data_IF_016789432665
#
_entry.id   IF_016789432665
#
_cell.length_a   1.000
_cell.length_b   1.000
_cell.length_c   1.000
_cell.angle_alpha   90.00
_cell.angle_beta   90.00
_cell.angle_gamma   90.00
#
_symmetry.space_group_name_H-M   'P 1'
#
loop_
_entity.id
_entity.type
_entity.pdbx_description
1 polymer ?
2 non-polymer ?
3 water ?
#
# COMPACT_ATOMS: atom_id res chain seq x y z
N UNK A 12 23.02 -4.11 50.00
CA UNK A 12 22.23 -2.95 50.42
C UNK A 12 22.57 -1.75 49.55
N UNK A 13 23.86 -1.57 49.29
CA UNK A 13 24.31 -0.52 48.40
C UNK A 13 23.79 -0.78 46.98
N UNK A 14 24.04 -1.98 46.47
CA UNK A 14 23.71 -2.34 45.10
C UNK A 14 22.23 -2.52 44.85
N UNK A 15 21.48 -2.68 45.94
CA UNK A 15 20.03 -2.79 45.86
C UNK A 15 19.44 -1.41 45.63
N UNK A 16 19.50 -0.57 46.66
CA UNK A 16 18.98 0.78 46.57
C UNK A 16 19.20 1.35 45.16
N UNK A 17 20.36 1.03 44.58
CA UNK A 17 20.69 1.47 43.22
C UNK A 17 19.66 0.99 42.19
N UNK A 18 19.50 -0.33 42.08
CA UNK A 18 18.60 -0.89 41.07
C UNK A 18 17.13 -0.62 41.40
N UNK A 19 16.85 -0.23 42.64
CA UNK A 19 15.48 0.07 43.04
C UNK A 19 14.94 1.29 42.28
N UNK A 20 15.78 2.31 42.11
CA UNK A 20 15.42 3.42 41.25
C UNK A 20 15.17 2.91 39.84
N UNK A 21 16.05 2.04 39.38
CA UNK A 21 15.92 1.45 38.05
C UNK A 21 14.55 0.80 37.87
N UNK A 22 14.08 0.08 38.89
CA UNK A 22 12.77 -0.59 38.81
C UNK A 22 11.61 0.39 38.95
N UNK A 23 11.85 1.48 39.68
CA UNK A 23 10.84 2.50 39.84
C UNK A 23 10.70 3.32 38.55
N UNK A 24 11.84 3.61 37.93
CA UNK A 24 11.88 4.35 36.67
C UNK A 24 11.21 3.56 35.55
N UNK A 25 11.56 2.28 35.44
CA UNK A 25 10.94 1.42 34.44
C UNK A 25 9.46 1.23 34.72
N UNK A 26 9.06 1.39 35.97
CA UNK A 26 7.64 1.21 36.29
C UNK A 26 6.79 2.41 35.85
N UNK A 27 7.33 3.62 35.97
CA UNK A 27 6.64 4.83 35.53
C UNK A 27 6.38 4.83 34.03
N UNK A 28 7.41 4.54 33.25
CA UNK A 28 7.28 4.40 31.81
C UNK A 28 6.14 3.45 31.46
N UNK A 29 6.27 2.19 31.89
CA UNK A 29 5.28 1.15 31.60
C UNK A 29 3.85 1.57 31.96
N UNK A 30 3.72 2.54 32.86
CA UNK A 30 2.40 3.05 33.21
C UNK A 30 1.91 4.14 32.23
N UNK A 31 2.83 4.95 31.69
CA UNK A 31 2.48 5.94 30.67
C UNK A 31 1.93 5.24 29.43
N UNK A 32 2.72 4.33 28.88
CA UNK A 32 2.38 3.60 27.67
C UNK A 32 0.98 3.01 27.70
N UNK A 33 0.60 2.42 28.82
CA UNK A 33 -0.72 1.82 28.97
C UNK A 33 -1.79 2.91 29.12
N UNK A 34 -1.34 4.16 29.24
CA UNK A 34 -2.26 5.29 29.30
C UNK A 34 -2.34 6.03 27.96
N UNK A 35 -1.19 6.24 27.33
CA UNK A 35 -1.16 6.82 26.01
C UNK A 35 -1.77 5.88 24.99
N UNK A 36 -1.47 4.59 25.13
CA UNK A 36 -2.22 3.58 24.40
C UNK A 36 -3.73 3.87 24.52
N UNK A 37 -4.23 3.93 25.76
CA UNK A 37 -5.67 4.02 26.00
C UNK A 37 -6.30 5.43 25.92
N UNK A 38 -5.53 6.44 25.51
CA UNK A 38 -6.09 7.79 25.38
C UNK A 38 -5.59 8.59 24.17
N UNK A 39 -4.41 8.22 23.66
CA UNK A 39 -3.83 8.89 22.50
C UNK A 39 -3.81 7.97 21.29
N UNK A 40 -3.49 6.69 21.50
CA UNK A 40 -3.59 5.75 20.42
C UNK A 40 -5.05 5.67 20.00
N UNK A 41 -5.96 5.82 20.98
CA UNK A 41 -7.40 5.66 20.72
C UNK A 41 -8.01 6.92 20.12
N UNK A 42 -7.30 8.04 20.29
CA UNK A 42 -7.74 9.29 19.69
C UNK A 42 -7.31 9.34 18.22
N UNK A 43 -6.11 8.85 17.92
CA UNK A 43 -5.70 8.67 16.54
C UNK A 43 -6.50 7.58 15.84
N UNK A 44 -7.11 6.65 16.59
CA UNK A 44 -7.93 5.61 15.99
C UNK A 44 -9.29 6.17 15.55
N UNK A 45 -9.80 7.15 16.28
CA UNK A 45 -11.04 7.81 15.90
C UNK A 45 -10.82 8.63 14.62
N UNK A 46 -9.72 9.36 14.60
CA UNK A 46 -9.44 10.28 13.52
C UNK A 46 -9.13 9.56 12.20
N UNK A 47 -8.41 8.44 12.28
CA UNK A 47 -8.15 7.63 11.10
C UNK A 47 -9.48 7.25 10.45
N UNK A 48 -10.47 6.99 11.29
CA UNK A 48 -11.72 6.45 10.83
C UNK A 48 -12.54 7.55 10.16
N UNK A 49 -12.53 8.72 10.76
CA UNK A 49 -13.28 9.84 10.21
C UNK A 49 -12.61 10.34 8.95
N UNK A 50 -11.29 10.40 8.94
CA UNK A 50 -10.56 10.72 7.74
C UNK A 50 -10.90 9.72 6.62
N UNK A 51 -10.86 8.43 6.95
CA UNK A 51 -11.26 7.37 6.04
C UNK A 51 -12.73 7.49 5.59
N UNK A 52 -13.61 7.89 6.50
CA UNK A 52 -15.03 8.02 6.17
C UNK A 52 -15.25 9.19 5.18
N UNK A 53 -14.68 10.33 5.54
CA UNK A 53 -14.81 11.52 4.75
C UNK A 53 -14.22 11.27 3.39
N UNK A 54 -13.05 10.65 3.35
CA UNK A 54 -12.41 10.38 2.08
C UNK A 54 -13.30 9.51 1.22
N UNK A 55 -13.89 8.50 1.82
CA UNK A 55 -14.75 7.63 1.05
C UNK A 55 -16.06 8.28 0.63
N UNK A 56 -16.59 9.16 1.47
CA UNK A 56 -17.87 9.80 1.21
C UNK A 56 -17.72 10.76 0.05
N UNK A 57 -16.56 11.41 -0.02
CA UNK A 57 -16.26 12.34 -1.10
C UNK A 57 -16.04 11.63 -2.45
N UNK A 58 -15.46 10.45 -2.43
CA UNK A 58 -15.26 9.68 -3.65
C UNK A 58 -16.59 9.21 -4.23
N UNK A 59 -17.54 8.84 -3.35
CA UNK A 59 -18.83 8.34 -3.80
C UNK A 59 -19.69 9.48 -4.31
N UNK A 60 -19.52 10.65 -3.69
CA UNK A 60 -20.25 11.82 -4.11
C UNK A 60 -19.73 12.29 -5.47
N UNK A 61 -18.43 12.20 -5.68
CA UNK A 61 -17.88 12.62 -6.98
C UNK A 61 -18.41 11.70 -8.08
N UNK A 62 -18.39 10.41 -7.80
CA UNK A 62 -18.90 9.45 -8.74
C UNK A 62 -20.37 9.70 -8.97
N UNK A 63 -21.09 10.05 -7.92
CA UNK A 63 -22.53 10.23 -8.01
C UNK A 63 -22.84 11.50 -8.79
N UNK A 64 -21.99 12.51 -8.62
CA UNK A 64 -22.12 13.75 -9.34
C UNK A 64 -21.85 13.48 -10.82
N UNK A 65 -20.80 12.71 -11.11
CA UNK A 65 -20.50 12.35 -12.49
C UNK A 65 -21.66 11.58 -13.12
N UNK A 66 -22.19 10.61 -12.38
CA UNK A 66 -23.22 9.76 -12.93
C UNK A 66 -24.44 10.59 -13.33
N UNK A 67 -24.69 11.65 -12.57
CA UNK A 67 -25.89 12.43 -12.74
C UNK A 67 -25.75 13.51 -13.80
N UNK A 68 -24.60 14.18 -13.84
CA UNK A 68 -24.35 15.18 -14.86
C UNK A 68 -24.41 14.54 -16.25
N UNK A 69 -23.92 13.30 -16.35
CA UNK A 69 -23.95 12.53 -17.60
C UNK A 69 -25.39 12.21 -18.01
N UNK A 70 -26.18 11.73 -17.04
CA UNK A 70 -27.57 11.40 -17.29
C UNK A 70 -28.30 12.62 -17.85
N UNK A 71 -28.21 13.72 -17.12
CA UNK A 71 -28.75 14.98 -17.60
C UNK A 71 -28.36 15.27 -19.05
N UNK A 72 -27.12 14.95 -19.42
CA UNK A 72 -26.63 15.29 -20.73
C UNK A 72 -27.23 14.53 -21.93
N UNK A 73 -27.71 13.31 -21.72
CA UNK A 73 -28.45 12.66 -22.78
C UNK A 73 -29.94 12.96 -22.65
N UNK A 74 -30.45 12.98 -21.43
CA UNK A 74 -31.83 13.43 -21.23
C UNK A 74 -32.02 14.78 -21.95
N UNK A 75 -30.90 15.45 -22.25
CA UNK A 75 -30.92 16.78 -22.84
C UNK A 75 -30.66 16.76 -24.35
N UNK A 76 -29.76 15.89 -24.77
CA UNK A 76 -29.38 15.83 -26.16
C UNK A 76 -30.41 15.02 -26.97
N UNK A 77 -30.94 13.97 -26.34
CA UNK A 77 -32.04 13.21 -26.90
C UNK A 77 -33.18 14.16 -27.18
N UNK A 78 -33.44 15.05 -26.24
CA UNK A 78 -34.59 15.92 -26.34
C UNK A 78 -34.32 17.17 -27.17
N UNK A 79 -33.10 17.33 -27.64
CA UNK A 79 -32.80 18.44 -28.52
C UNK A 79 -32.97 17.97 -29.95
N UNK A 80 -32.71 16.68 -30.17
CA UNK A 80 -32.87 16.05 -31.46
C UNK A 80 -34.36 15.95 -31.74
N UNK A 81 -35.14 15.74 -30.68
CA UNK A 81 -36.59 15.72 -30.81
C UNK A 81 -37.12 17.08 -31.21
N UNK A 82 -36.70 18.14 -30.52
CA UNK A 82 -37.19 19.49 -30.83
C UNK A 82 -36.93 19.85 -32.30
N UNK A 83 -35.81 19.36 -32.84
CA UNK A 83 -35.51 19.58 -34.25
C UNK A 83 -36.48 18.81 -35.15
N UNK A 84 -36.79 17.58 -34.77
CA UNK A 84 -37.71 16.79 -35.57
C UNK A 84 -39.09 17.44 -35.52
N UNK A 85 -39.52 17.86 -34.34
CA UNK A 85 -40.82 18.52 -34.23
C UNK A 85 -40.84 19.79 -35.06
N UNK A 86 -39.67 20.40 -35.23
CA UNK A 86 -39.60 21.62 -36.00
C UNK A 86 -39.88 21.31 -37.48
N UNK A 87 -39.32 20.21 -37.95
CA UNK A 87 -39.55 19.78 -39.32
C UNK A 87 -41.04 19.53 -39.56
N UNK A 88 -41.69 18.81 -38.65
CA UNK A 88 -43.14 18.68 -38.68
C UNK A 88 -43.83 20.03 -38.83
N UNK A 89 -43.49 20.97 -37.95
CA UNK A 89 -44.09 22.28 -38.00
C UNK A 89 -44.02 22.86 -39.41
N UNK A 90 -42.89 22.66 -40.08
CA UNK A 90 -42.67 23.24 -41.38
C UNK A 90 -43.40 22.46 -42.49
N UNK A 91 -43.57 21.16 -42.29
CA UNK A 91 -44.16 20.29 -43.30
C UNK A 91 -45.67 20.38 -43.25
N UNK A 92 -46.22 20.54 -42.06
CA UNK A 92 -47.64 20.81 -41.94
C UNK A 92 -47.95 22.19 -42.47
N UNK A 93 -47.01 23.12 -42.29
CA UNK A 93 -47.21 24.48 -42.75
C UNK A 93 -47.38 24.54 -44.27
N UNK A 94 -46.44 23.93 -44.98
CA UNK A 94 -46.47 23.88 -46.44
C UNK A 94 -47.67 23.10 -47.00
N UNK A 95 -48.07 22.04 -46.29
CA UNK A 95 -49.18 21.21 -46.72
C UNK A 95 -50.46 22.02 -46.69
N UNK A 96 -50.71 22.65 -45.55
CA UNK A 96 -51.86 23.51 -45.36
C UNK A 96 -51.81 24.72 -46.31
N UNK A 97 -50.60 25.22 -46.55
CA UNK A 97 -50.48 26.42 -47.34
C UNK A 97 -50.88 26.11 -48.76
N UNK A 98 -50.60 24.89 -49.19
CA UNK A 98 -50.83 24.57 -50.59
C UNK A 98 -52.27 24.19 -50.90
N UNK A 99 -53.03 23.98 -49.84
CA UNK A 99 -54.47 23.82 -49.97
C UNK A 99 -55.14 25.10 -49.46
N UNK A 100 -54.75 26.24 -50.06
CA UNK A 100 -55.37 27.52 -49.77
C UNK A 100 -55.95 28.08 -51.06
N UNK B 11 13.38 60.21 -93.38
CA UNK B 11 13.62 58.85 -92.90
C UNK B 11 13.47 58.72 -91.37
N UNK B 12 12.49 59.43 -90.81
CA UNK B 12 12.18 59.40 -89.36
C UNK B 12 11.40 58.16 -88.97
N UNK B 13 11.01 57.36 -89.96
CA UNK B 13 10.27 56.14 -89.70
C UNK B 13 11.13 55.28 -88.77
N UNK B 14 12.43 55.55 -88.79
CA UNK B 14 13.36 54.86 -87.90
C UNK B 14 13.12 55.27 -86.47
N UNK B 15 12.94 56.58 -86.25
CA UNK B 15 12.62 57.09 -84.93
C UNK B 15 11.24 56.62 -84.46
N UNK B 16 10.20 56.95 -85.23
CA UNK B 16 8.86 56.49 -84.94
C UNK B 16 8.91 55.02 -84.54
N UNK B 17 9.38 54.18 -85.47
CA UNK B 17 9.46 52.74 -85.23
C UNK B 17 10.27 52.34 -84.00
N UNK B 18 11.05 53.28 -83.45
CA UNK B 18 11.87 53.00 -82.28
C UNK B 18 11.28 53.60 -81.00
N UNK B 19 10.52 54.68 -81.16
CA UNK B 19 9.82 55.27 -80.03
C UNK B 19 8.72 54.31 -79.58
N UNK B 20 8.04 53.72 -80.55
CA UNK B 20 6.95 52.79 -80.26
C UNK B 20 7.45 51.59 -79.47
N UNK B 21 8.43 50.87 -80.04
CA UNK B 21 8.98 49.69 -79.40
C UNK B 21 9.33 50.02 -77.96
N UNK B 22 9.95 51.17 -77.73
CA UNK B 22 10.28 51.58 -76.38
C UNK B 22 9.01 51.72 -75.52
N UNK B 23 7.99 52.41 -76.04
CA UNK B 23 6.74 52.54 -75.29
C UNK B 23 6.17 51.16 -74.99
N UNK B 24 6.01 50.34 -76.03
CA UNK B 24 5.62 48.96 -75.84
C UNK B 24 6.42 48.30 -74.72
N UNK B 25 7.73 48.17 -74.93
CA UNK B 25 8.58 47.47 -73.98
C UNK B 25 8.33 48.01 -72.60
N UNK B 26 7.99 49.28 -72.52
CA UNK B 26 7.75 49.86 -71.21
C UNK B 26 6.48 49.28 -70.59
N UNK B 27 5.44 49.15 -71.41
CA UNK B 27 4.22 48.46 -71.02
C UNK B 27 4.48 47.04 -70.51
N UNK B 28 5.09 46.22 -71.35
CA UNK B 28 5.46 44.86 -70.96
C UNK B 28 6.30 44.83 -69.68
N UNK B 29 7.19 45.79 -69.54
CA UNK B 29 8.03 45.79 -68.34
C UNK B 29 7.21 46.14 -67.11
N UNK B 30 6.07 46.77 -67.34
CA UNK B 30 5.18 47.13 -66.24
C UNK B 30 4.33 45.93 -65.82
N UNK B 31 3.76 45.23 -66.80
CA UNK B 31 3.05 43.98 -66.55
C UNK B 31 3.96 42.98 -65.84
N UNK B 32 5.21 42.91 -66.28
CA UNK B 32 6.15 41.96 -65.72
C UNK B 32 6.64 42.33 -64.32
N UNK B 33 6.51 43.60 -63.95
CA UNK B 33 6.79 44.00 -62.57
C UNK B 33 5.57 43.79 -61.67
N UNK B 34 4.38 43.81 -62.26
CA UNK B 34 3.17 43.44 -61.55
C UNK B 34 3.26 41.98 -61.15
N UNK B 35 3.37 41.10 -62.13
CA UNK B 35 3.54 39.67 -61.86
C UNK B 35 4.60 39.38 -60.81
N UNK B 36 5.71 40.12 -60.83
CA UNK B 36 6.78 39.88 -59.86
C UNK B 36 6.44 40.30 -58.42
N UNK B 37 5.64 41.35 -58.28
CA UNK B 37 5.27 41.81 -56.94
C UNK B 37 4.20 40.90 -56.30
N UNK B 38 3.34 40.29 -57.12
CA UNK B 38 2.36 39.34 -56.63
C UNK B 38 3.05 38.06 -56.12
N UNK B 39 3.99 37.56 -56.90
CA UNK B 39 4.72 36.35 -56.57
C UNK B 39 5.56 36.57 -55.33
N UNK B 40 6.12 37.76 -55.17
CA UNK B 40 6.85 38.04 -53.95
C UNK B 40 5.89 37.92 -52.76
N UNK B 41 4.61 38.16 -53.03
CA UNK B 41 3.57 38.08 -52.01
C UNK B 41 3.08 36.66 -51.75
N UNK B 42 2.88 35.89 -52.82
CA UNK B 42 2.61 34.47 -52.66
C UNK B 42 3.78 33.82 -51.93
N UNK B 43 4.96 34.41 -52.03
CA UNK B 43 6.15 33.89 -51.36
C UNK B 43 6.18 34.28 -49.89
N UNK B 44 5.21 35.08 -49.48
CA UNK B 44 5.02 35.30 -48.05
C UNK B 44 3.82 34.49 -47.54
N UNK B 45 2.82 34.29 -48.40
CA UNK B 45 1.72 33.40 -48.08
C UNK B 45 2.29 32.02 -47.76
N UNK B 46 3.22 31.55 -48.58
CA UNK B 46 3.87 30.28 -48.36
C UNK B 46 4.91 30.42 -47.25
N UNK B 47 5.41 31.63 -47.05
CA UNK B 47 6.27 31.90 -45.90
C UNK B 47 5.47 31.60 -44.62
N UNK B 48 4.16 31.73 -44.73
CA UNK B 48 3.25 31.54 -43.60
C UNK B 48 3.03 30.07 -43.29
N UNK B 49 2.28 29.38 -44.15
CA UNK B 49 2.02 27.96 -43.98
C UNK B 49 3.21 27.22 -43.38
N UNK B 50 4.36 27.31 -44.05
CA UNK B 50 5.55 26.61 -43.59
C UNK B 50 5.85 26.88 -42.11
N UNK B 51 5.52 28.09 -41.65
CA UNK B 51 5.76 28.46 -40.26
C UNK B 51 4.74 27.81 -39.34
N UNK B 52 3.50 27.73 -39.83
CA UNK B 52 2.44 26.99 -39.18
C UNK B 52 2.84 25.54 -39.11
N UNK B 53 2.88 24.92 -40.29
CA UNK B 53 3.25 23.52 -40.41
C UNK B 53 4.42 23.14 -39.51
N UNK B 54 5.50 23.91 -39.50
CA UNK B 54 6.58 23.55 -38.57
C UNK B 54 6.08 23.48 -37.12
N UNK B 55 5.09 24.32 -36.78
CA UNK B 55 4.55 24.35 -35.43
C UNK B 55 3.76 23.09 -35.11
N UNK B 56 2.94 22.64 -36.07
CA UNK B 56 2.19 21.40 -35.94
C UNK B 56 3.13 20.21 -35.76
N UNK B 57 3.95 20.00 -36.78
CA UNK B 57 4.85 18.86 -36.81
C UNK B 57 5.71 18.77 -35.57
N UNK B 58 5.69 19.83 -34.76
CA UNK B 58 6.54 19.84 -33.57
C UNK B 58 5.79 19.36 -32.34
N UNK B 59 4.56 19.83 -32.20
CA UNK B 59 3.76 19.46 -31.06
C UNK B 59 3.28 18.04 -31.31
N UNK B 60 2.98 17.78 -32.57
CA UNK B 60 2.60 16.44 -33.01
C UNK B 60 3.67 15.38 -32.72
N UNK B 61 4.93 15.70 -33.00
CA UNK B 61 6.01 14.77 -32.71
C UNK B 61 6.17 14.68 -31.21
N UNK B 62 5.61 15.65 -30.52
CA UNK B 62 5.82 15.75 -29.09
C UNK B 62 4.76 14.92 -28.37
N UNK B 63 3.51 15.14 -28.74
CA UNK B 63 2.41 14.31 -28.31
C UNK B 63 2.73 12.84 -28.59
N UNK B 64 3.31 12.55 -29.74
CA UNK B 64 3.78 11.20 -30.01
C UNK B 64 4.79 10.75 -28.96
N UNK B 65 5.72 11.62 -28.62
CA UNK B 65 6.78 11.27 -27.66
C UNK B 65 6.14 10.75 -26.36
N UNK B 66 5.18 11.51 -25.83
CA UNK B 66 4.47 11.14 -24.62
C UNK B 66 3.80 9.76 -24.76
N UNK B 67 2.97 9.61 -25.77
CA UNK B 67 2.35 8.34 -26.08
C UNK B 67 3.34 7.15 -26.03
N UNK B 68 4.49 7.30 -26.69
CA UNK B 68 5.50 6.23 -26.71
C UNK B 68 5.99 5.97 -25.30
N UNK B 69 5.83 6.95 -24.42
CA UNK B 69 6.33 6.84 -23.06
C UNK B 69 5.34 6.12 -22.15
N UNK B 70 4.08 6.57 -22.19
CA UNK B 70 3.01 5.91 -21.49
C UNK B 70 3.01 4.44 -21.82
N UNK B 71 3.01 4.15 -23.12
CA UNK B 71 2.99 2.78 -23.60
C UNK B 71 4.18 2.00 -23.08
N UNK B 72 5.38 2.59 -23.17
CA UNK B 72 6.57 1.90 -22.66
C UNK B 72 6.47 1.54 -21.15
N UNK B 73 5.92 2.44 -20.35
CA UNK B 73 5.74 2.16 -18.91
C UNK B 73 4.83 0.96 -18.69
N UNK B 74 3.69 1.01 -19.37
CA UNK B 74 2.79 -0.10 -19.41
C UNK B 74 3.48 -1.45 -19.68
N UNK B 75 4.34 -1.50 -20.70
CA UNK B 75 5.06 -2.76 -20.95
C UNK B 75 5.87 -3.21 -19.74
N UNK B 76 6.58 -2.31 -19.07
CA UNK B 76 7.44 -2.77 -17.97
C UNK B 76 6.62 -3.25 -16.77
N UNK B 77 5.52 -2.56 -16.51
CA UNK B 77 4.56 -2.92 -15.49
C UNK B 77 3.97 -4.29 -15.78
N UNK B 78 3.59 -4.50 -17.04
CA UNK B 78 3.00 -5.76 -17.44
C UNK B 78 4.04 -6.87 -17.31
N UNK B 79 5.25 -6.60 -17.76
CA UNK B 79 6.27 -7.61 -17.67
C UNK B 79 6.43 -8.07 -16.22
N UNK B 80 6.27 -7.14 -15.29
CA UNK B 80 6.46 -7.46 -13.90
C UNK B 80 5.27 -8.29 -13.41
N UNK B 81 4.08 -7.78 -13.69
CA UNK B 81 2.86 -8.49 -13.32
C UNK B 81 2.97 -9.92 -13.82
N UNK B 82 3.43 -10.08 -15.06
CA UNK B 82 3.54 -11.41 -15.61
C UNK B 82 4.48 -12.33 -14.81
N UNK B 83 5.55 -11.77 -14.27
CA UNK B 83 6.45 -12.56 -13.44
C UNK B 83 5.73 -12.96 -12.16
N UNK B 84 5.08 -12.00 -11.52
CA UNK B 84 4.34 -12.28 -10.31
C UNK B 84 3.26 -13.38 -10.52
N UNK B 85 2.61 -13.37 -11.68
CA UNK B 85 1.64 -14.41 -12.01
C UNK B 85 2.27 -15.80 -12.12
N UNK B 86 3.44 -15.91 -12.75
CA UNK B 86 4.16 -17.17 -12.79
C UNK B 86 4.17 -17.74 -11.39
N UNK B 87 4.62 -16.95 -10.42
CA UNK B 87 4.71 -17.41 -9.05
C UNK B 87 3.35 -17.76 -8.45
N UNK B 88 2.31 -17.05 -8.87
CA UNK B 88 0.96 -17.38 -8.44
C UNK B 88 0.63 -18.82 -8.86
N UNK B 89 0.83 -19.10 -10.14
CA UNK B 89 0.53 -20.43 -10.67
C UNK B 89 1.37 -21.53 -10.03
N UNK B 90 2.63 -21.24 -9.74
CA UNK B 90 3.50 -22.23 -9.13
C UNK B 90 2.93 -22.62 -7.76
N UNK B 91 2.54 -21.62 -6.98
CA UNK B 91 2.02 -21.85 -5.64
C UNK B 91 0.64 -22.53 -5.66
N UNK B 92 -0.23 -22.14 -6.60
CA UNK B 92 -1.52 -22.82 -6.70
C UNK B 92 -1.35 -24.30 -7.01
N UNK B 93 -0.44 -24.64 -7.91
CA UNK B 93 -0.23 -26.05 -8.22
C UNK B 93 0.18 -26.84 -6.96
N UNK B 94 1.11 -26.30 -6.19
CA UNK B 94 1.58 -27.02 -5.00
C UNK B 94 0.47 -27.13 -3.97
N UNK B 95 -0.27 -26.05 -3.76
CA UNK B 95 -1.46 -26.09 -2.91
C UNK B 95 -2.43 -27.19 -3.33
N UNK B 96 -2.88 -27.18 -4.57
CA UNK B 96 -3.91 -28.15 -4.90
C UNK B 96 -3.35 -29.56 -4.82
N UNK B 97 -2.07 -29.70 -5.15
CA UNK B 97 -1.45 -30.99 -5.07
C UNK B 97 -1.47 -31.58 -3.66
N UNK B 98 -1.10 -30.78 -2.65
CA UNK B 98 -0.99 -31.32 -1.30
C UNK B 98 -2.36 -31.48 -0.62
N UNK B 99 -3.35 -30.80 -1.15
CA UNK B 99 -4.73 -31.10 -0.81
C UNK B 99 -5.17 -32.36 -1.55
N UNK B 100 -4.17 -33.13 -1.99
CA UNK B 100 -4.35 -34.36 -2.78
C UNK B 100 -5.70 -34.45 -3.50
N UNK C 8 -7.34 -63.82 45.47
CA UNK C 8 -8.74 -63.75 45.88
C UNK C 8 -9.44 -62.51 45.28
N UNK C 9 -9.50 -61.44 46.04
CA UNK C 9 -10.01 -60.15 45.54
C UNK C 9 -8.90 -59.46 44.75
N UNK C 10 -7.80 -60.18 44.54
CA UNK C 10 -6.63 -59.67 43.84
C UNK C 10 -6.83 -59.73 42.34
N UNK C 11 -7.74 -60.59 41.91
CA UNK C 11 -8.12 -60.69 40.51
C UNK C 11 -9.31 -59.77 40.24
N UNK C 12 -9.71 -59.02 41.27
CA UNK C 12 -10.75 -58.01 41.11
C UNK C 12 -10.10 -56.64 41.04
N UNK C 13 -8.88 -56.54 41.55
CA UNK C 13 -8.07 -55.32 41.43
C UNK C 13 -7.69 -55.15 39.97
N UNK C 14 -7.69 -56.26 39.25
CA UNK C 14 -7.36 -56.28 37.84
C UNK C 14 -8.53 -55.93 36.95
N UNK C 15 -9.74 -56.31 37.36
CA UNK C 15 -10.91 -55.97 36.57
C UNK C 15 -11.33 -54.51 36.79
N UNK C 16 -10.90 -53.90 37.89
CA UNK C 16 -11.07 -52.47 38.06
C UNK C 16 -10.00 -51.76 37.24
N UNK C 17 -8.79 -52.30 37.26
CA UNK C 17 -7.67 -51.72 36.52
C UNK C 17 -7.86 -51.82 35.02
N UNK C 18 -9.00 -52.38 34.60
CA UNK C 18 -9.30 -52.53 33.18
C UNK C 18 -10.55 -51.74 32.78
N UNK C 19 -11.64 -51.95 33.52
CA UNK C 19 -12.86 -51.21 33.25
C UNK C 19 -12.57 -49.71 33.25
N UNK C 20 -11.43 -49.35 33.84
CA UNK C 20 -11.00 -47.96 33.93
C UNK C 20 -10.25 -47.53 32.68
N UNK C 21 -9.15 -48.22 32.34
CA UNK C 21 -8.43 -47.93 31.11
C UNK C 21 -9.40 -47.75 29.95
N UNK C 22 -10.31 -48.71 29.82
CA UNK C 22 -11.30 -48.68 28.77
C UNK C 22 -12.27 -47.48 28.88
N UNK C 23 -12.59 -47.05 30.11
CA UNK C 23 -13.46 -45.87 30.24
C UNK C 23 -12.81 -44.65 29.60
N UNK C 24 -11.48 -44.60 29.68
CA UNK C 24 -10.74 -43.42 29.27
C UNK C 24 -10.46 -43.49 27.80
N UNK C 25 -9.97 -44.63 27.36
CA UNK C 25 -9.69 -44.82 25.96
C UNK C 25 -10.92 -44.49 25.14
N UNK C 26 -12.07 -44.95 25.60
CA UNK C 26 -13.32 -44.62 24.93
C UNK C 26 -13.64 -43.13 25.02
N UNK C 27 -13.04 -42.45 25.99
CA UNK C 27 -13.21 -41.00 26.18
C UNK C 27 -12.28 -40.17 25.26
N UNK C 28 -10.98 -40.42 25.33
CA UNK C 28 -10.03 -39.75 24.47
C UNK C 28 -10.38 -40.05 23.03
N UNK C 29 -11.05 -41.17 22.81
CA UNK C 29 -11.36 -41.64 21.48
C UNK C 29 -12.63 -41.00 20.96
N UNK C 30 -13.56 -40.70 21.84
CA UNK C 30 -14.73 -39.93 21.45
C UNK C 30 -14.23 -38.56 21.03
N UNK C 31 -13.32 -38.01 21.84
CA UNK C 31 -12.69 -36.72 21.64
C UNK C 31 -11.78 -36.67 20.40
N UNK C 32 -11.02 -37.72 20.15
CA UNK C 32 -10.18 -37.73 18.97
C UNK C 32 -11.05 -37.83 17.73
N UNK C 33 -12.26 -38.36 17.87
CA UNK C 33 -13.16 -38.46 16.72
C UNK C 33 -13.85 -37.14 16.39
N UNK C 34 -13.93 -36.24 17.35
CA UNK C 34 -14.37 -34.88 17.05
C UNK C 34 -13.27 -34.17 16.29
N UNK C 35 -12.09 -34.11 16.92
CA UNK C 35 -10.89 -33.53 16.33
C UNK C 35 -10.82 -33.87 14.84
N UNK C 36 -10.84 -35.16 14.51
CA UNK C 36 -10.78 -35.63 13.13
C UNK C 36 -11.85 -34.99 12.28
N UNK C 37 -13.06 -35.02 12.78
CA UNK C 37 -14.18 -34.62 11.94
C UNK C 37 -14.07 -33.15 11.62
N UNK C 38 -13.59 -32.36 12.56
CA UNK C 38 -13.50 -30.93 12.33
C UNK C 38 -12.33 -30.54 11.38
N UNK C 39 -11.20 -31.22 11.50
CA UNK C 39 -10.14 -31.11 10.50
C UNK C 39 -10.69 -31.49 9.12
N UNK C 40 -11.45 -32.59 9.06
CA UNK C 40 -11.95 -33.05 7.76
C UNK C 40 -12.88 -32.02 7.15
N UNK C 41 -13.65 -31.34 7.99
CA UNK C 41 -14.46 -30.22 7.54
C UNK C 41 -13.56 -29.09 7.01
N UNK C 42 -12.49 -28.85 7.75
CA UNK C 42 -11.54 -27.80 7.39
C UNK C 42 -10.86 -28.03 6.03
N UNK C 43 -10.60 -29.29 5.66
CA UNK C 43 -10.15 -29.56 4.30
C UNK C 43 -11.16 -29.09 3.26
N UNK C 44 -12.43 -29.36 3.53
CA UNK C 44 -13.48 -28.89 2.65
C UNK C 44 -13.45 -27.38 2.48
N UNK C 45 -13.39 -26.64 3.59
CA UNK C 45 -13.32 -25.18 3.54
C UNK C 45 -12.12 -24.71 2.75
N UNK C 46 -10.96 -25.26 3.07
CA UNK C 46 -9.72 -24.85 2.45
C UNK C 46 -9.71 -25.06 0.93
N UNK C 47 -10.33 -26.14 0.50
CA UNK C 47 -10.51 -26.41 -0.91
C UNK C 47 -11.46 -25.42 -1.55
N UNK C 48 -12.51 -25.05 -0.81
CA UNK C 48 -13.43 -24.09 -1.38
C UNK C 48 -12.66 -22.77 -1.59
N UNK C 49 -11.71 -22.49 -0.69
CA UNK C 49 -10.89 -21.31 -0.78
C UNK C 49 -9.86 -21.40 -1.91
N UNK C 50 -9.24 -22.55 -2.06
CA UNK C 50 -8.30 -22.72 -3.11
C UNK C 50 -8.99 -22.44 -4.45
N UNK C 51 -10.23 -22.91 -4.61
CA UNK C 51 -10.88 -22.76 -5.91
C UNK C 51 -11.27 -21.32 -6.20
N UNK C 52 -11.68 -20.59 -5.17
CA UNK C 52 -11.86 -19.14 -5.30
C UNK C 52 -10.58 -18.43 -5.78
N UNK C 53 -9.45 -18.76 -5.14
CA UNK C 53 -8.19 -18.17 -5.54
C UNK C 53 -7.83 -18.59 -6.95
N UNK C 54 -8.19 -19.79 -7.35
CA UNK C 54 -7.86 -20.24 -8.67
C UNK C 54 -8.64 -19.42 -9.70
N UNK C 55 -9.89 -19.13 -9.39
CA UNK C 55 -10.67 -18.32 -10.28
C UNK C 55 -10.15 -16.92 -10.38
N UNK C 56 -9.79 -16.39 -9.23
CA UNK C 56 -9.26 -15.05 -9.16
C UNK C 56 -8.03 -14.93 -10.03
N UNK C 57 -7.04 -15.75 -9.73
CA UNK C 57 -5.81 -15.79 -10.49
C UNK C 57 -6.09 -15.88 -12.01
N UNK C 58 -7.04 -16.73 -12.40
CA UNK C 58 -7.40 -16.98 -13.80
C UNK C 58 -7.96 -15.69 -14.43
N UNK C 59 -8.72 -14.96 -13.62
CA UNK C 59 -9.34 -13.73 -14.07
C UNK C 59 -8.25 -12.68 -14.28
N UNK C 60 -7.36 -12.58 -13.31
CA UNK C 60 -6.17 -11.77 -13.40
C UNK C 60 -5.39 -12.04 -14.67
N UNK C 61 -4.99 -13.30 -14.86
CA UNK C 61 -4.31 -13.72 -16.08
C UNK C 61 -4.99 -13.21 -17.33
N UNK C 62 -6.33 -13.25 -17.33
CA UNK C 62 -7.12 -12.88 -18.50
C UNK C 62 -7.03 -11.40 -18.74
N UNK C 63 -7.19 -10.62 -17.66
CA UNK C 63 -7.03 -9.18 -17.73
C UNK C 63 -5.66 -8.75 -18.25
N UNK C 64 -4.60 -9.44 -17.81
CA UNK C 64 -3.25 -9.16 -18.28
C UNK C 64 -3.14 -9.33 -19.80
N UNK C 65 -3.61 -10.47 -20.30
CA UNK C 65 -3.60 -10.73 -21.73
C UNK C 65 -4.23 -9.53 -22.47
N UNK C 66 -5.42 -9.13 -22.04
CA UNK C 66 -6.11 -8.01 -22.64
C UNK C 66 -5.26 -6.75 -22.59
N UNK C 67 -4.66 -6.47 -21.44
CA UNK C 67 -3.84 -5.26 -21.35
C UNK C 67 -2.67 -5.35 -22.32
N UNK C 68 -1.96 -6.47 -22.32
CA UNK C 68 -0.80 -6.62 -23.19
C UNK C 68 -1.22 -6.37 -24.63
N UNK C 69 -2.28 -7.03 -25.04
CA UNK C 69 -2.78 -6.92 -26.39
C UNK C 69 -3.14 -5.48 -26.78
N UNK C 70 -3.85 -4.78 -25.91
CA UNK C 70 -4.23 -3.40 -26.17
C UNK C 70 -3.00 -2.52 -26.23
N UNK C 71 -2.05 -2.80 -25.35
CA UNK C 71 -0.78 -2.12 -25.39
C UNK C 71 0.03 -2.52 -26.64
N UNK C 72 -0.01 -3.79 -27.04
CA UNK C 72 0.61 -4.22 -28.29
C UNK C 72 0.10 -3.35 -29.47
N UNK C 73 -1.20 -3.06 -29.50
CA UNK C 73 -1.82 -2.35 -30.61
C UNK C 73 -1.35 -0.91 -30.66
N UNK C 74 -1.17 -0.33 -29.49
CA UNK C 74 -0.64 1.00 -29.43
C UNK C 74 0.74 1.10 -30.06
N UNK C 75 1.69 0.30 -29.59
CA UNK C 75 3.04 0.33 -30.12
C UNK C 75 2.99 0.30 -31.64
N UNK C 76 2.04 -0.48 -32.15
CA UNK C 76 1.86 -0.69 -33.56
C UNK C 76 1.36 0.56 -34.31
N UNK C 77 0.41 1.26 -33.71
CA UNK C 77 -0.07 2.52 -34.25
C UNK C 77 0.98 3.61 -34.09
N UNK C 78 1.71 3.56 -32.99
CA UNK C 78 2.76 4.53 -32.76
C UNK C 78 3.89 4.38 -33.77
N UNK C 79 4.27 3.14 -34.07
CA UNK C 79 5.29 2.85 -35.06
C UNK C 79 4.92 3.46 -36.45
N UNK C 80 3.67 3.25 -36.86
CA UNK C 80 3.17 3.82 -38.11
C UNK C 80 3.25 5.36 -38.13
N UNK C 81 2.70 5.97 -37.09
CA UNK C 81 2.71 7.41 -36.96
C UNK C 81 4.15 7.89 -37.11
N UNK C 82 5.04 7.24 -36.37
CA UNK C 82 6.43 7.63 -36.39
C UNK C 82 6.92 7.69 -37.84
N UNK C 83 6.61 6.68 -38.64
CA UNK C 83 7.02 6.69 -40.05
C UNK C 83 6.48 7.96 -40.75
N UNK C 84 5.19 8.16 -40.62
CA UNK C 84 4.55 9.34 -41.20
C UNK C 84 5.31 10.61 -40.80
N UNK C 85 5.75 10.70 -39.56
CA UNK C 85 6.43 11.89 -39.13
C UNK C 85 7.81 12.04 -39.75
N UNK C 86 8.55 10.96 -39.94
CA UNK C 86 9.85 11.15 -40.56
C UNK C 86 9.67 11.64 -42.02
N UNK C 87 8.58 11.21 -42.66
CA UNK C 87 8.17 11.82 -43.92
C UNK C 87 7.87 13.31 -43.75
N UNK C 88 6.84 13.62 -42.96
CA UNK C 88 6.58 14.99 -42.56
C UNK C 88 7.88 15.77 -42.39
N UNK C 89 8.84 15.19 -41.67
CA UNK C 89 10.10 15.87 -41.39
C UNK C 89 10.91 16.11 -42.67
N UNK C 90 11.06 15.06 -43.47
CA UNK C 90 11.82 15.13 -44.71
C UNK C 90 11.20 16.17 -45.69
N UNK C 91 9.88 16.15 -45.83
CA UNK C 91 9.22 17.11 -46.67
C UNK C 91 9.56 18.53 -46.20
N UNK C 92 9.39 18.82 -44.91
CA UNK C 92 9.60 20.18 -44.43
C UNK C 92 11.01 20.64 -44.72
N UNK C 93 12.00 19.78 -44.45
CA UNK C 93 13.35 20.12 -44.78
C UNK C 93 13.42 20.61 -46.25
N UNK C 94 12.81 19.87 -47.18
CA UNK C 94 12.86 20.21 -48.62
C UNK C 94 12.13 21.50 -49.00
N UNK C 95 11.12 21.87 -48.24
CA UNK C 95 10.38 23.06 -48.57
C UNK C 95 11.07 24.28 -47.99
N UNK C 96 11.77 24.08 -46.86
CA UNK C 96 12.53 25.15 -46.24
C UNK C 96 13.69 25.56 -47.14
N UNK C 97 14.41 24.57 -47.66
CA UNK C 97 15.54 24.83 -48.54
C UNK C 97 15.12 25.72 -49.72
N UNK C 98 13.95 25.42 -50.28
CA UNK C 98 13.42 26.21 -51.39
C UNK C 98 12.90 27.58 -50.97
N UNK C 99 13.39 28.12 -49.85
CA UNK C 99 12.95 29.44 -49.39
C UNK C 99 14.07 30.23 -48.73
N UNK D 12 -10.51 16.76 -6.16
CA UNK D 12 -9.52 15.95 -6.83
C UNK D 12 -8.16 16.13 -6.17
N UNK D 13 -7.54 17.26 -6.45
CA UNK D 13 -6.27 17.61 -5.82
C UNK D 13 -6.40 17.49 -4.31
N UNK D 14 -7.52 17.98 -3.78
CA UNK D 14 -7.78 17.94 -2.35
C UNK D 14 -7.81 16.53 -1.80
N UNK D 15 -8.37 15.61 -2.58
CA UNK D 15 -8.46 14.21 -2.16
C UNK D 15 -7.11 13.52 -2.16
N UNK D 16 -6.59 13.24 -3.35
CA UNK D 16 -5.29 12.60 -3.48
C UNK D 16 -4.39 12.91 -2.28
N UNK D 17 -4.22 14.20 -1.98
CA UNK D 17 -3.40 14.61 -0.85
C UNK D 17 -3.81 13.94 0.46
N UNK D 18 -5.03 14.23 0.91
CA UNK D 18 -5.53 13.68 2.17
C UNK D 18 -5.38 12.17 2.24
N UNK D 19 -5.54 11.49 1.11
CA UNK D 19 -5.38 10.04 1.09
C UNK D 19 -3.99 9.62 1.55
N UNK D 20 -2.96 10.29 1.04
CA UNK D 20 -1.60 10.00 1.48
C UNK D 20 -1.47 10.15 2.99
N UNK D 21 -2.24 11.06 3.56
CA UNK D 21 -2.26 11.22 5.02
C UNK D 21 -3.06 10.13 5.72
N UNK D 22 -3.90 9.42 4.98
CA UNK D 22 -4.62 8.31 5.59
C UNK D 22 -3.74 7.05 5.60
N UNK D 23 -3.27 6.63 4.42
CA UNK D 23 -2.34 5.50 4.32
C UNK D 23 -1.10 5.77 5.17
N UNK D 24 -0.90 7.03 5.54
CA UNK D 24 0.13 7.41 6.48
C UNK D 24 -0.32 7.02 7.87
N UNK D 25 -1.19 7.87 8.43
CA UNK D 25 -1.78 7.65 9.74
C UNK D 25 -2.01 6.17 10.01
N UNK D 26 -2.40 5.43 8.98
CA UNK D 26 -2.79 4.04 9.14
C UNK D 26 -1.62 3.13 9.50
N UNK D 27 -0.46 3.41 8.92
CA UNK D 27 0.77 2.69 9.25
C UNK D 27 1.30 3.03 10.67
N UNK D 28 1.21 4.29 11.06
CA UNK D 28 1.56 4.69 12.43
C UNK D 28 0.77 3.87 13.44
N UNK D 29 -0.55 3.87 13.30
CA UNK D 29 -1.39 3.16 14.25
C UNK D 29 -1.06 1.67 14.28
N UNK D 30 -0.51 1.16 13.18
CA UNK D 30 -0.15 -0.25 13.06
C UNK D 30 1.25 -0.58 13.64
N UNK D 31 2.16 0.40 13.61
CA UNK D 31 3.43 0.26 14.29
C UNK D 31 3.20 0.28 15.79
N UNK D 32 2.34 1.20 16.24
CA UNK D 32 1.98 1.29 17.66
C UNK D 32 1.29 0.02 18.13
N UNK D 33 0.69 -0.69 17.20
CA UNK D 33 0.04 -1.98 17.49
C UNK D 33 1.07 -3.10 17.40
N UNK D 34 2.20 -2.82 16.75
CA UNK D 34 3.32 -3.75 16.72
C UNK D 34 4.15 -3.58 18.00
N UNK D 35 4.16 -2.36 18.54
CA UNK D 35 4.92 -2.05 19.75
C UNK D 35 4.23 -2.57 21.02
N UNK D 36 2.94 -2.26 21.18
CA UNK D 36 2.21 -2.72 22.37
C UNK D 36 1.96 -4.23 22.33
N UNK D 37 2.82 -4.95 21.60
CA UNK D 37 2.77 -6.42 21.56
C UNK D 37 4.15 -7.08 21.36
N UNK D 38 5.15 -6.28 21.01
CA UNK D 38 6.54 -6.77 20.99
C UNK D 38 7.45 -5.95 21.92
N UNK D 39 7.47 -4.62 21.74
CA UNK D 39 8.28 -3.77 22.61
C UNK D 39 7.74 -3.71 24.05
N UNK D 40 6.46 -3.36 24.20
CA UNK D 40 5.87 -3.20 25.52
C UNK D 40 5.69 -4.53 26.25
N UNK D 41 6.28 -5.60 25.71
CA UNK D 41 6.18 -6.91 26.38
C UNK D 41 7.53 -7.36 26.92
N UNK D 42 8.60 -6.99 26.23
CA UNK D 42 9.95 -7.22 26.75
C UNK D 42 10.08 -6.42 28.03
N UNK D 43 9.54 -5.21 28.02
CA UNK D 43 9.56 -4.36 29.19
C UNK D 43 8.68 -4.88 30.34
N UNK D 44 7.65 -5.66 30.02
CA UNK D 44 6.79 -6.19 31.08
C UNK D 44 7.35 -7.47 31.70
N UNK D 45 7.89 -8.34 30.84
CA UNK D 45 8.58 -9.53 31.30
C UNK D 45 9.75 -9.12 32.18
N UNK D 46 10.50 -8.14 31.68
CA UNK D 46 11.67 -7.66 32.41
C UNK D 46 11.31 -7.06 33.76
N UNK D 47 10.31 -6.19 33.80
CA UNK D 47 9.93 -5.58 35.06
C UNK D 47 9.71 -6.66 36.11
N UNK D 48 9.10 -7.77 35.72
CA UNK D 48 8.82 -8.84 36.68
C UNK D 48 10.13 -9.48 37.12
N UNK D 49 10.94 -9.91 36.17
CA UNK D 49 12.27 -10.42 36.47
C UNK D 49 12.98 -9.54 37.49
N UNK D 50 13.10 -8.25 37.17
CA UNK D 50 13.75 -7.32 38.08
C UNK D 50 13.08 -7.26 39.45
N UNK D 51 11.77 -7.05 39.48
CA UNK D 51 11.06 -6.96 40.76
C UNK D 51 11.20 -8.23 41.61
N UNK D 52 11.23 -9.40 40.96
CA UNK D 52 11.30 -10.65 41.69
C UNK D 52 12.70 -10.85 42.25
N UNK D 53 13.70 -10.53 41.45
CA UNK D 53 15.08 -10.60 41.85
C UNK D 53 15.35 -9.69 43.04
N UNK D 54 14.85 -8.47 42.96
CA UNK D 54 15.02 -7.52 44.05
C UNK D 54 14.35 -8.01 45.33
N UNK D 55 13.15 -8.55 45.21
CA UNK D 55 12.43 -8.96 46.42
C UNK D 55 13.02 -10.22 47.02
N UNK D 56 13.44 -11.11 46.13
CA UNK D 56 14.14 -12.30 46.54
C UNK D 56 15.35 -11.88 47.39
N UNK D 57 16.16 -10.95 46.88
CA UNK D 57 17.35 -10.51 47.60
C UNK D 57 17.01 -9.86 48.94
N UNK D 58 16.07 -8.93 48.95
CA UNK D 58 15.68 -8.28 50.18
C UNK D 58 15.34 -9.31 51.24
N UNK D 59 14.68 -10.39 50.83
CA UNK D 59 14.20 -11.37 51.78
C UNK D 59 15.34 -12.26 52.20
N UNK D 60 16.26 -12.48 51.28
CA UNK D 60 17.39 -13.32 51.61
C UNK D 60 18.38 -12.63 52.56
N UNK D 61 18.56 -11.32 52.42
CA UNK D 61 19.37 -10.58 53.37
C UNK D 61 18.74 -10.57 54.75
N UNK D 62 17.42 -10.65 54.81
CA UNK D 62 16.73 -10.71 56.08
C UNK D 62 16.95 -12.08 56.71
N UNK D 63 17.14 -13.10 55.87
CA UNK D 63 17.56 -14.42 56.35
C UNK D 63 19.00 -14.37 56.88
N UNK D 64 19.96 -14.15 55.99
CA UNK D 64 21.34 -13.97 56.38
C UNK D 64 21.44 -13.32 57.75
N UNK D 65 20.94 -12.11 57.84
CA UNK D 65 20.97 -11.35 59.06
C UNK D 65 20.39 -12.12 60.23
N UNK D 66 19.14 -12.56 60.10
CA UNK D 66 18.47 -13.23 61.22
C UNK D 66 19.20 -14.51 61.64
N UNK D 67 19.80 -15.18 60.67
CA UNK D 67 20.59 -16.38 60.90
C UNK D 67 21.88 -16.03 61.66
N UNK D 68 22.67 -15.07 61.14
CA UNK D 68 23.88 -14.64 61.82
C UNK D 68 23.58 -14.29 63.29
N UNK D 69 22.47 -13.59 63.50
CA UNK D 69 22.06 -13.22 64.85
C UNK D 69 21.81 -14.45 65.72
N UNK D 70 21.19 -15.46 65.14
CA UNK D 70 20.77 -16.63 65.91
C UNK D 70 21.96 -17.42 66.41
N UNK D 71 22.93 -17.63 65.53
CA UNK D 71 24.09 -18.38 65.92
C UNK D 71 24.96 -17.57 66.86
N UNK D 72 24.98 -16.25 66.72
CA UNK D 72 25.66 -15.42 67.69
C UNK D 72 25.12 -15.63 69.14
N UNK D 73 23.80 -15.63 69.28
CA UNK D 73 23.21 -15.83 70.59
C UNK D 73 23.68 -17.15 71.10
N UNK D 74 23.63 -18.14 70.23
CA UNK D 74 23.94 -19.48 70.63
C UNK D 74 25.42 -19.57 71.06
N UNK D 75 26.31 -19.03 70.25
CA UNK D 75 27.71 -18.96 70.63
C UNK D 75 27.87 -18.41 72.05
N UNK D 76 27.23 -17.28 72.31
CA UNK D 76 27.44 -16.55 73.55
C UNK D 76 26.89 -17.34 74.76
N UNK D 77 25.72 -17.93 74.55
CA UNK D 77 25.11 -18.81 75.54
C UNK D 77 26.11 -19.91 75.86
N UNK D 78 26.62 -20.58 74.83
CA UNK D 78 27.60 -21.63 75.01
C UNK D 78 28.89 -21.12 75.67
N UNK D 79 29.24 -19.87 75.43
CA UNK D 79 30.50 -19.44 76.01
C UNK D 79 30.30 -19.38 77.52
N UNK D 80 29.18 -18.79 77.91
CA UNK D 80 28.91 -18.54 79.30
C UNK D 80 28.82 -19.87 80.04
N UNK D 81 28.10 -20.84 79.45
CA UNK D 81 28.10 -22.18 80.01
C UNK D 81 29.52 -22.73 80.19
N UNK D 82 30.39 -22.47 79.22
CA UNK D 82 31.76 -22.94 79.35
C UNK D 82 32.55 -22.28 80.49
N UNK D 83 32.49 -20.96 80.63
CA UNK D 83 33.12 -20.29 81.76
C UNK D 83 32.62 -20.89 83.13
N UNK D 84 31.37 -21.35 83.19
CA UNK D 84 30.88 -21.99 84.40
C UNK D 84 31.49 -23.37 84.54
N UNK D 85 31.47 -24.15 83.47
CA UNK D 85 32.16 -25.44 83.53
C UNK D 85 33.64 -25.29 83.93
N UNK D 86 34.24 -24.13 83.71
CA UNK D 86 35.62 -23.89 84.18
C UNK D 86 35.64 -23.89 85.71
N UNK D 87 34.79 -23.05 86.31
CA UNK D 87 34.60 -22.99 87.76
C UNK D 87 34.33 -24.37 88.36
N UNK D 88 33.46 -25.14 87.71
CA UNK D 88 33.15 -26.49 88.17
C UNK D 88 34.44 -27.31 88.24
N UNK D 89 35.16 -27.32 87.14
CA UNK D 89 36.39 -28.09 87.03
C UNK D 89 37.36 -27.78 88.17
N UNK D 90 37.54 -26.50 88.49
CA UNK D 90 38.58 -26.09 89.44
C UNK D 90 38.21 -26.48 90.86
N UNK D 91 36.93 -26.41 91.16
CA UNK D 91 36.45 -26.53 92.53
C UNK D 91 36.26 -27.99 92.86
N UNK D 92 35.81 -28.73 91.85
CA UNK D 92 35.70 -30.18 91.95
C UNK D 92 37.09 -30.79 92.12
N UNK D 93 38.11 -30.12 91.60
CA UNK D 93 39.47 -30.63 91.73
C UNK D 93 40.04 -30.29 93.09
N UNK D 94 39.61 -29.15 93.64
CA UNK D 94 40.02 -28.74 94.97
C UNK D 94 39.41 -29.63 96.06
N UNK D 95 38.15 -30.00 95.87
CA UNK D 95 37.51 -30.95 96.75
C UNK D 95 38.28 -32.27 96.78
N UNK D 96 38.45 -32.89 95.61
CA UNK D 96 39.12 -34.19 95.52
C UNK D 96 40.54 -34.13 96.05
N UNK D 97 41.25 -33.06 95.74
CA UNK D 97 42.63 -32.95 96.20
C UNK D 97 42.69 -32.92 97.72
N UNK D 98 41.81 -32.14 98.34
CA UNK D 98 41.89 -31.95 99.78
C UNK D 98 41.75 -33.26 100.55
N UNK D 99 41.00 -34.19 99.98
CA UNK D 99 40.95 -35.55 100.52
C UNK D 99 42.14 -36.36 100.01
N UNK D 100 43.35 -35.96 100.42
CA UNK D 100 44.61 -36.56 99.97
C UNK D 100 44.46 -37.98 99.42
X LIG E 1 -2.10 2.43 -23.11
X LIG F 1 -11.65 -8.77 -19.36
X LIG G 1 11.67 -13.80 59.65
#
# INVERSE_FOLDING_TARGET
>A
SKEHMKKLMKDLEGLHRAEQSLHDLQERLHKAQEEHRTVEVEKVHLEKKLRDEINLAKQEAQRLKELREGTENERSRQKYAEEEMEQVREALRKAEKELESHSS
>B
SKEHMKKLMKDLEGLHRAEQSLHDLQERLHKAQEEHRTVEVEKVHLEKKLRDEINLAKQEAQRLKELREGTENERSRQKYAEEEMEQVREALRKAEKELESHSS
>C
SKEHMKKLMKDLEGLHRAEQSLHDLQERLHKAQEEHRTVEVEKVHLEKKLRDEINLAKQEAQRLKELREGTENERSRQKYAEEEMEQVREALRKAEKELESHSS
>D
SKEHMKKLMKDLEGLHRAEQSLHDLQERLHKAQEEHRTVEVEKVHLEKKLRDEINLAKQEAQRLKELREGTENERSRQKYAEEEMEQVREALRKAEKELESHSS
>E hetero
1 CD CD
>F hetero
1 CD CD
>G hetero
1 CD CD
#
